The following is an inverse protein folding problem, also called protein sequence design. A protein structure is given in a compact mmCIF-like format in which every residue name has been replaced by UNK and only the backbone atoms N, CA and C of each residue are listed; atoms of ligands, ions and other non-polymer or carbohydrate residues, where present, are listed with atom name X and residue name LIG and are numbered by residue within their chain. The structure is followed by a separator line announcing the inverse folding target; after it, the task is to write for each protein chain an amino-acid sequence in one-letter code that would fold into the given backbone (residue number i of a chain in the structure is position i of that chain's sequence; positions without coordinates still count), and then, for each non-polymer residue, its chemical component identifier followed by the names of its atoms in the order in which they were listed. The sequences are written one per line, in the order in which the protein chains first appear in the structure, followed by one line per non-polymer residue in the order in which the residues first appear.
data_IF_031576860576
#
_entry.id   IF_031576860576
#
_cell.length_a   1.000
_cell.length_b   1.000
_cell.length_c   1.000
_cell.angle_alpha   90.00
_cell.angle_beta   90.00
_cell.angle_gamma   90.00
#
_symmetry.space_group_name_H-M   'P 1'
#
loop_
_entity.id
_entity.type
_entity.pdbx_description
1 polymer ?
#
# COMPACT_ATOMS: atom_id res chain seq x y z
N UNK A 1 -8.25 39.56 -7.67
CA UNK A 1 -7.54 38.51 -8.14
C UNK A 1 -6.97 37.18 -7.39
N UNK A 2 -7.86 35.55 -7.58
CA UNK A 2 -6.93 34.81 -7.02
C UNK A 2 -5.88 34.21 -8.05
N UNK A 3 -4.58 34.23 -7.54
CA UNK A 3 -3.44 34.12 -8.06
C UNK A 3 -3.76 32.24 -7.89
N UNK A 4 -3.84 31.78 -8.78
CA UNK A 4 -3.67 29.98 -9.07
C UNK A 4 -2.19 30.09 -8.62
N UNK A 5 -1.21 29.60 -7.19
CA UNK A 5 -0.19 28.94 -6.90
C UNK A 5 -0.44 27.81 -7.58
N UNK A 6 -0.22 27.29 -8.90
CA UNK A 6 0.69 26.46 -9.40
C UNK A 6 1.64 25.85 -8.55
N UNK A 7 1.52 24.71 -7.38
CA UNK A 7 2.48 24.37 -6.67
C UNK A 7 3.46 23.61 -7.65
N UNK A 8 4.27 24.25 -7.49
CA UNK A 8 5.78 24.35 -8.70
C UNK A 8 6.54 22.55 -8.12
N UNK A 9 6.00 21.94 -8.83
CA UNK A 9 6.36 20.42 -9.29
C UNK A 9 8.22 20.47 -9.08
N UNK A 10 8.20 20.04 -7.32
CA UNK A 10 9.80 19.67 -7.38
C UNK A 10 10.99 18.89 -8.22
N UNK A 11 11.79 19.24 -8.77
CA UNK A 11 12.46 18.27 -9.54
C UNK A 11 13.35 17.05 -8.78
N UNK A 12 13.45 16.27 -10.05
CA UNK A 12 14.06 14.79 -9.91
C UNK A 12 15.46 15.17 -10.13
N UNK A 13 16.11 14.87 -9.04
CA UNK A 13 17.85 15.33 -9.19
C UNK A 13 18.89 14.16 -9.40
N UNK A 14 18.08 13.01 -9.10
CA UNK A 14 18.52 11.10 -9.23
C UNK A 14 17.23 10.46 -9.58
N UNK A 15 18.04 9.25 -10.41
CA UNK A 15 16.97 8.17 -10.45
C UNK A 15 17.87 6.61 -9.99
N UNK A 16 17.19 6.20 -9.35
CA UNK A 16 17.68 4.94 -9.19
C UNK A 16 16.92 3.43 -9.35
N UNK A 17 17.00 2.50 -9.65
CA UNK A 17 16.43 1.29 -9.74
C UNK A 17 15.93 0.69 -8.37
N UNK A 18 14.60 0.71 -8.18
CA UNK A 18 14.15 -0.20 -6.83
C UNK A 18 15.05 -1.17 -7.18
N UNK A 19 14.96 -2.45 -8.03
CA UNK A 19 15.33 -3.05 -7.91
C UNK A 19 17.04 -3.61 -7.61
N UNK A 20 17.33 -2.67 -8.02
CA UNK A 20 19.18 -2.99 -7.53
C UNK A 20 19.41 -2.67 -5.94
N UNK A 21 19.57 -3.37 -5.37
CA UNK A 21 20.48 -3.76 -3.83
C UNK A 21 21.50 -2.43 -3.46
N UNK A 22 22.07 -2.49 -4.50
CA UNK A 22 23.34 -1.49 -4.09
C UNK A 22 23.12 0.07 -3.97
N UNK A 23 21.92 0.12 -5.02
CA UNK A 23 21.50 1.70 -5.05
C UNK A 23 20.30 1.78 -3.58
N UNK A 24 19.73 0.87 -3.26
CA UNK A 24 18.89 0.55 -2.15
C UNK A 24 19.08 1.63 -1.13
N UNK A 25 20.23 2.12 -0.83
CA UNK A 25 20.38 3.18 0.49
C UNK A 25 19.84 4.97 -0.16
N UNK A 26 20.26 4.70 -1.47
CA UNK A 26 19.97 5.62 -1.83
C UNK A 26 18.46 6.39 -2.46
N UNK A 27 17.53 5.71 -2.27
CA UNK A 27 15.92 5.32 -2.59
C UNK A 27 15.51 7.00 -1.85
N UNK A 28 16.24 7.19 -0.52
CA UNK A 28 16.04 8.35 0.37
C UNK A 28 17.20 9.44 0.20
N UNK A 29 17.74 9.76 -0.58
CA UNK A 29 18.29 10.99 -0.82
C UNK A 29 17.19 12.05 -1.64
N UNK A 30 18.16 13.41 -0.83
CA UNK A 30 16.63 14.15 -1.46
C UNK A 30 16.90 14.42 -2.73
N UNK A 31 15.92 14.38 -3.37
CA UNK A 31 15.10 14.72 -4.91
C UNK A 31 15.22 13.59 -5.59
N UNK A 32 15.84 12.11 -5.22
CA UNK A 32 16.10 10.85 -6.08
C UNK A 32 14.28 10.52 -6.22
N UNK A 33 14.68 9.61 -7.48
CA UNK A 33 13.43 9.18 -7.79
C UNK A 33 13.52 7.43 -8.04
N UNK A 34 13.36 6.92 -6.61
CA UNK A 34 13.28 5.11 -6.96
C UNK A 34 12.09 4.31 -7.98
N UNK A 35 12.93 4.40 -8.83
CA UNK A 35 11.59 3.70 -9.83
C UNK A 35 11.68 2.46 -10.30
N UNK A 36 10.25 1.91 -10.72
CA UNK A 36 10.39 0.13 -11.05
C UNK A 36 11.07 0.27 -12.93
N UNK A 37 12.12 0.12 -12.83
CA UNK A 37 12.72 -0.17 -14.20
C UNK A 37 12.33 -1.42 -14.83
N UNK A 38 12.26 -2.59 -14.42
CA UNK A 38 11.59 -4.01 -14.61
C UNK A 38 10.17 -4.75 -14.68
N UNK A 39 9.74 -3.39 -14.31
CA UNK A 39 8.22 -3.52 -14.28
C UNK A 39 7.85 -5.02 -13.52
N UNK A 40 8.37 -4.70 -12.17
CA UNK A 40 8.13 -6.00 -11.42
C UNK A 40 6.70 -5.34 -10.98
N UNK A 41 6.08 -4.51 -10.99
CA UNK A 41 4.82 -4.55 -10.24
C UNK A 41 3.56 -4.96 -10.91
N UNK A 42 3.87 -5.44 -12.33
CA UNK A 42 2.41 -5.73 -13.64
C UNK A 42 1.84 -7.20 -12.32
N UNK A 43 3.10 -8.07 -11.87
CA UNK A 43 2.58 -8.74 -11.72
C UNK A 43 1.52 -8.95 -10.44
N UNK A 44 1.21 -7.90 -10.02
CA UNK A 44 0.12 -7.62 -8.46
C UNK A 44 -0.93 -6.64 -9.07
N UNK A 45 -0.68 -6.30 -10.37
CA UNK A 45 -1.84 -5.24 -10.71
C UNK A 45 -3.06 -5.94 -11.11
N UNK A 46 -4.52 -5.41 -10.54
CA UNK A 46 -5.67 -6.53 -10.85
C UNK A 46 -6.53 -6.11 -9.50
N UNK A 47 -7.76 -6.80 -10.17
CA UNK A 47 -8.90 -7.30 -8.90
C UNK A 47 -8.48 -8.48 -8.39
N UNK A 48 -8.66 -9.04 -7.03
CA UNK A 48 -8.27 -10.14 -6.29
C UNK A 48 -9.23 -10.42 -5.26
N UNK A 49 -9.93 -11.48 -5.11
CA UNK A 49 -10.92 -11.79 -4.62
C UNK A 49 -10.79 -12.70 -3.46
N UNK A 50 -10.98 -12.49 -2.37
CA UNK A 50 -11.20 -13.24 -1.08
C UNK A 50 -12.59 -13.92 -0.87
N UNK A 51 -13.04 -15.11 -0.67
CA UNK A 51 -14.64 -15.45 -0.53
C UNK A 51 -15.02 -16.45 0.29
N UNK A 52 -14.52 -16.12 1.25
CA UNK A 52 -14.55 -17.37 2.79
C UNK A 52 -15.38 -17.02 3.79
N UNK A 53 -16.36 -18.18 4.59
CA UNK A 53 -17.18 -17.44 6.03
C UNK A 53 -17.94 -16.08 6.07
N UNK A 54 -18.76 -16.13 4.98
CA UNK A 54 -19.07 -14.83 5.08
C UNK A 54 -18.74 -13.51 4.78
N UNK A 55 -17.35 -13.79 4.40
CA UNK A 55 -16.41 -12.42 4.13
C UNK A 55 -16.26 -12.59 2.68
N UNK A 56 -16.27 -11.67 2.03
CA UNK A 56 -16.28 -11.14 0.56
C UNK A 56 -15.36 -9.68 0.95
N UNK A 57 -14.01 -9.57 0.74
CA UNK A 57 -12.91 -9.46 0.72
C UNK A 57 -12.03 -8.78 -0.86
N UNK A 58 -12.45 -7.93 -1.52
CA UNK A 58 -11.80 -7.46 -2.80
C UNK A 58 -10.79 -6.76 -2.86
N UNK A 59 -9.70 -6.86 -3.09
CA UNK A 59 -8.35 -5.93 -3.36
C UNK A 59 -8.09 -5.36 -4.71
N UNK A 60 -8.40 -4.22 -5.17
CA UNK A 60 -7.48 -3.50 -6.31
C UNK A 60 -6.57 -3.06 -6.40
N UNK A 61 -5.54 -3.48 -6.91
CA UNK A 61 -4.07 -3.17 -6.90
C UNK A 61 -4.25 -2.26 -8.44
N UNK A 62 -3.50 -1.18 -8.53
CA UNK A 62 -3.22 -0.03 -9.19
C UNK A 62 -1.85 0.40 -9.23
N UNK A 63 -1.02 0.38 -10.36
CA UNK A 63 0.24 1.09 -10.54
C UNK A 63 -0.39 2.85 -10.24
N UNK A 64 0.72 3.46 -9.58
CA UNK A 64 1.05 4.85 -9.39
C UNK A 64 2.46 5.64 -9.56
N UNK A 65 2.97 6.52 -10.55
CA UNK A 65 4.24 6.30 -10.76
C UNK A 65 4.34 7.64 -9.94
N UNK A 66 6.06 7.52 -10.06
CA UNK A 66 6.55 8.95 -9.51
C UNK A 66 5.47 9.79 -8.13
N UNK A 67 5.18 9.09 -7.29
CA UNK A 67 4.37 9.48 -6.03
C UNK A 67 5.58 10.28 -5.05
N UNK A 68 5.91 11.35 -4.91
CA UNK A 68 6.21 11.99 -4.17
C UNK A 68 6.02 11.66 -2.61
N UNK A 69 6.97 11.42 -1.77
CA UNK A 69 7.16 11.30 -0.30
C UNK A 69 8.09 12.59 -0.21
N UNK A 70 7.30 13.56 0.77
CA UNK A 70 7.88 15.14 1.26
C UNK A 70 7.55 15.52 2.86
N UNK A 71 8.82 15.76 2.93
CA UNK A 71 8.83 16.06 4.67
C UNK A 71 8.63 17.59 4.39
N UNK A 72 7.68 18.45 5.09
CA UNK A 72 8.61 19.92 5.38
C UNK A 72 8.42 20.26 7.02
N UNK A 73 9.23 21.11 7.81
CA UNK A 73 8.87 21.61 8.83
C UNK A 73 9.55 23.11 8.50
N UNK A 74 9.10 23.87 9.76
CA UNK A 74 8.87 25.13 9.98
C UNK A 74 10.93 25.36 10.06
N UNK A 75 11.61 26.22 9.29
CA UNK A 75 13.27 26.55 9.12
C UNK A 75 13.85 25.23 9.12
N UNK A 76 13.65 24.62 8.18
CA UNK A 76 14.69 23.42 7.69
C UNK A 76 13.90 23.21 6.00
N UNK A 77 15.14 22.44 5.27
CA UNK A 77 14.73 22.12 4.33
C UNK A 77 13.89 21.27 3.78
N UNK A 78 13.23 21.39 2.59
CA UNK A 78 12.38 20.52 2.46
C UNK A 78 13.12 18.77 1.97
N UNK A 79 12.67 18.14 2.54
CA UNK A 79 13.53 16.42 1.93
C UNK A 79 11.93 15.67 1.35
N UNK A 80 12.55 15.75 0.45
CA UNK A 80 11.75 14.66 -0.67
C UNK A 80 12.51 13.63 -1.33
N UNK A 81 11.40 12.92 -2.09
CA UNK A 81 11.67 11.69 -2.97
C UNK A 81 10.36 11.05 -3.76
N UNK A 82 10.81 10.19 -4.88
CA UNK A 82 9.31 9.84 -5.32
C UNK A 82 9.83 8.25 -5.77
N UNK A 83 8.71 8.05 -5.54
CA UNK A 83 8.67 5.98 -5.46
C UNK A 83 7.78 5.59 -6.83
N UNK A 84 8.04 4.65 -7.73
CA UNK A 84 6.67 3.82 -8.11
C UNK A 84 6.05 3.06 -7.01
N UNK A 85 4.99 3.08 -6.66
CA UNK A 85 3.83 2.37 -5.86
C UNK A 85 3.10 1.45 -6.20
N UNK A 86 2.39 0.28 -5.56
CA UNK A 86 1.19 0.05 -5.95
C UNK A 86 -0.29 0.62 -5.26
N UNK A 87 -0.93 1.00 -5.56
CA UNK A 87 -1.87 1.67 -4.77
C UNK A 87 -3.07 0.70 -4.23
N UNK A 88 -3.60 0.94 -3.36
CA UNK A 88 -4.39 -0.46 -2.97
C UNK A 88 -5.77 0.20 -2.46
N UNK A 89 -6.83 -0.01 -3.40
CA UNK A 89 -8.12 0.09 -3.15
C UNK A 89 -9.04 -1.43 -2.17
N UNK A 90 -9.85 -0.97 -1.45
CA UNK A 90 -10.27 -2.11 -0.91
C UNK A 90 -12.28 -2.58 -1.02
N UNK A 91 -12.95 -3.19 -0.98
CA UNK A 91 -14.29 -3.59 -0.53
C UNK A 91 -14.36 -4.77 0.67
N UNK A 92 -15.09 -4.35 1.26
CA UNK A 92 -14.74 -5.45 2.88
C UNK A 92 -16.63 -5.44 3.08
N UNK A 93 -17.08 -6.50 2.55
CA UNK A 93 -18.55 -7.19 3.24
C UNK A 93 -18.54 -8.29 3.30
N UNK A 94 -18.99 -8.14 5.22
CA UNK A 94 -19.51 -9.31 6.00
C UNK A 94 -20.92 -9.71 5.70
N UNK A 95 -21.42 -11.51 6.08
CA UNK A 95 -22.50 -11.20 6.26
C UNK A 95 -23.39 -10.77 4.97
N UNK A 96 -23.25 -10.51 3.80
CA UNK A 96 -23.80 -9.66 3.36
C UNK A 96 -24.18 -8.34 3.34
N UNK A 97 -23.52 -7.45 4.31
CA UNK A 97 -23.43 -6.25 4.93
C UNK A 97 -22.04 -5.64 4.41
N UNK A 98 -22.18 -4.55 3.45
CA UNK A 98 -20.96 -3.52 3.02
C UNK A 98 -20.10 -2.92 4.15
N UNK A 99 -19.05 -3.17 4.46
CA UNK A 99 -18.97 -2.70 5.80
C UNK A 99 -17.63 -1.27 5.57
N UNK A 100 -17.23 -1.53 3.87
CA UNK A 100 -16.18 -0.50 3.23
C UNK A 100 -16.12 -0.61 1.83
N UNK A 101 -16.16 0.21 1.36
CA UNK A 101 -15.61 0.11 -0.15
C UNK A 101 -15.48 1.58 -0.89
N UNK A 102 -13.91 1.54 -1.00
CA UNK A 102 -13.48 2.49 -1.69
C UNK A 102 -12.45 1.90 -3.34
N UNK A 103 -13.03 1.06 -3.72
CA UNK A 103 -12.68 0.30 -4.98
C UNK A 103 -12.71 1.82 -6.39
N UNK A 104 -13.50 2.36 -6.29
CA UNK A 104 -13.88 3.70 -6.92
C UNK A 104 -13.87 5.09 -7.26
N UNK A 105 -13.28 5.11 -5.49
CA UNK A 105 -12.56 6.29 -4.93
C UNK A 105 -11.39 7.33 -6.36
N UNK A 106 -11.54 8.27 -6.81
CA UNK A 106 -10.58 8.85 -7.15
C UNK A 106 -10.18 9.84 -6.77
N UNK A 107 -10.23 10.10 -5.66
CA UNK A 107 -9.16 10.57 -4.19
C UNK A 107 -8.33 9.93 -3.62
N UNK A 108 -7.64 9.55 -4.00
CA UNK A 108 -6.76 8.39 -2.81
C UNK A 108 -5.95 8.86 -2.53
N UNK A 109 -5.70 9.02 -1.05
CA UNK A 109 -4.35 9.13 -0.59
C UNK A 109 -2.67 8.39 -1.11
N UNK A 110 -1.94 8.47 -1.68
CA UNK A 110 -1.39 7.09 -2.37
C UNK A 110 -0.31 6.56 -1.03
N UNK A 111 -0.37 7.54 0.21
CA UNK A 111 0.29 7.31 1.10
C UNK A 111 -0.36 6.03 2.18
N UNK A 112 -1.68 6.63 2.17
CA UNK A 112 -2.23 5.57 3.19
C UNK A 112 -2.28 4.12 2.89
N UNK A 113 -2.89 3.84 1.73
CA UNK A 113 -2.69 2.66 1.22
C UNK A 113 -2.15 2.10 -0.18
N UNK A 114 -0.70 1.31 0.36
CA UNK A 114 -0.09 1.26 -0.92
C UNK A 114 1.05 -0.23 -0.50
N UNK A 115 1.51 -0.32 -1.70
CA UNK A 115 2.88 -1.67 -1.51
C UNK A 115 3.51 -0.60 -2.20
N UNK A 116 5.28 -1.37 -2.18
CA UNK A 116 6.46 -1.34 -2.78
C UNK A 116 6.89 -2.82 -3.23
N UNK A 117 7.58 -2.86 -4.48
CA UNK A 117 8.23 -4.14 -4.93
C UNK A 117 9.36 -3.43 -4.78
N UNK A 118 10.34 -3.80 -3.61
CA UNK A 118 12.32 -3.67 -3.55
C UNK A 118 12.51 -4.69 -3.90
N UNK A 119 13.93 -4.39 -4.56
CA UNK A 119 14.77 -5.27 -4.61
C UNK A 119 14.61 -6.59 -5.34
N UNK A 120 15.10 -8.08 -5.06
CA UNK A 120 14.97 -9.68 -5.34
C UNK A 120 13.74 -9.82 -4.29
N UNK A 121 13.27 -9.27 -3.62
CA UNK A 121 12.14 -9.81 -2.80
C UNK A 121 11.15 -10.40 -3.65
N UNK A 122 10.50 -11.63 -3.30
CA UNK A 122 9.35 -12.23 -3.60
C UNK A 122 8.20 -12.22 -3.41
N UNK A 123 7.84 -10.79 -2.48
CA UNK A 123 6.75 -10.41 -2.20
C UNK A 123 7.08 -8.33 -2.29
N UNK A 124 5.70 -7.98 -2.63
CA UNK A 124 5.64 -6.69 -2.42
C UNK A 124 5.40 -6.05 -0.67
N UNK A 125 5.32 -5.11 0.12
CA UNK A 125 5.37 -4.41 1.14
C UNK A 125 4.72 -3.73 1.08
N UNK A 126 4.33 -2.93 2.35
CA UNK A 126 3.68 -1.77 2.23
C UNK A 126 2.42 -1.69 3.63
N UNK A 127 1.57 -0.56 3.28
CA UNK A 127 0.80 0.19 4.61
C UNK A 127 -0.34 -0.02 4.09
N UNK A 128 -1.42 -0.69 4.93
CA UNK A 128 -2.82 -0.67 4.70
C UNK A 128 -3.26 0.15 5.89
N UNK A 129 -4.33 0.98 5.56
CA UNK A 129 -5.54 1.33 6.63
C UNK A 129 -6.90 1.05 6.70
N UNK A 130 -6.98 0.01 7.75
CA UNK A 130 -8.20 -0.72 7.81
C UNK A 130 -9.07 0.97 8.85
N UNK A 131 -10.17 1.32 7.54
CA UNK A 131 -10.82 2.35 7.97
C UNK A 131 -11.76 2.19 8.52
N UNK A 132 -12.52 0.89 8.83
CA UNK A 132 -13.75 0.90 10.07
C UNK A 132 -13.24 0.72 11.29
N UNK A 133 -11.71 -0.08 11.71
CA UNK A 133 -11.31 -0.15 12.99
C UNK A 133 -10.49 0.94 13.10
N UNK A 134 -10.22 2.44 12.15
CA UNK A 134 -9.56 2.95 12.77
C UNK A 134 -7.49 2.97 12.80
N UNK A 135 -7.26 1.36 12.15
CA UNK A 135 -6.17 0.78 12.11
C UNK A 135 -5.14 0.89 11.25
N UNK A 136 -4.29 1.08 11.20
CA UNK A 136 -2.76 0.90 10.48
C UNK A 136 -2.20 -0.11 11.13
N UNK A 137 -1.94 -1.00 9.32
CA UNK A 137 -0.76 -2.73 9.68
C UNK A 137 0.19 -2.32 8.48
N UNK A 138 0.83 -2.89 8.25
CA UNK A 138 1.80 -3.56 7.51
C UNK A 138 1.58 -4.65 6.60
N UNK A 139 1.41 -4.80 5.71
CA UNK A 139 1.08 -6.04 4.61
C UNK A 139 2.74 -6.38 3.81
N UNK A 140 2.25 -7.86 3.37
CA UNK A 140 3.09 -8.35 2.41
C UNK A 140 1.94 -8.87 1.37
N UNK A 141 2.31 -8.85 0.42
CA UNK A 141 1.57 -9.59 -0.85
C UNK A 141 2.82 -10.42 -1.55
N UNK A 142 2.53 -11.67 -1.91
CA UNK A 142 3.05 -12.69 -2.40
C UNK A 142 2.79 -13.52 -3.37
N UNK A 143 3.13 -13.26 -4.79
CA UNK A 143 2.31 -13.89 -6.02
C UNK A 143 2.68 -15.23 -6.21
N UNK A 144 1.75 -15.89 -6.56
CA UNK A 144 1.96 -17.68 -6.27
C UNK A 144 2.03 -17.58 -8.02
N UNK A 145 2.52 -18.92 -8.76
CA UNK A 145 3.25 -18.99 -10.06
C UNK A 145 1.46 -20.10 -10.08
N UNK A 146 0.52 -19.76 -10.13
CA UNK A 146 -1.05 -20.80 -9.94
C UNK A 146 -1.87 -19.93 -11.68
N UNK A 147 -2.52 -21.06 -12.24
CA UNK A 147 -3.65 -20.33 -13.14
C UNK A 147 -4.80 -21.34 -12.60
N UNK A 148 -5.61 -20.52 -12.22
CA UNK A 148 -5.63 -18.87 -11.62
C UNK A 148 -4.61 -18.05 -11.05
N UNK A 149 -4.38 -17.17 -11.30
CA UNK A 149 -3.43 -16.18 -11.03
C UNK A 149 -4.23 -15.82 -9.22
N UNK A 150 -2.68 -16.45 -8.45
CA UNK A 150 -3.14 -16.10 -7.08
C UNK A 150 -2.27 -14.95 -6.44
N UNK A 151 -2.49 -14.34 -5.55
CA UNK A 151 -1.72 -13.84 -4.17
C UNK A 151 -1.90 -14.32 -2.55
N UNK A 152 -1.08 -14.66 -2.02
CA UNK A 152 -1.44 -14.83 -0.43
C UNK A 152 -0.92 -13.30 -0.33
N UNK A 153 -2.04 -12.69 0.68
CA UNK A 153 -2.03 -11.18 0.88
C UNK A 153 -2.42 -11.64 2.96
N UNK A 154 -0.82 -10.96 3.47
CA UNK A 154 -0.36 -11.07 4.87
C UNK A 154 -0.81 -9.32 5.58
N UNK A 155 -1.84 -9.73 6.79
CA UNK A 155 -1.53 -8.47 6.96
C UNK A 155 -1.06 -8.34 8.59
N UNK A 156 -0.49 -7.65 9.00
CA UNK A 156 0.11 -7.47 10.02
C UNK A 156 -0.04 -6.46 11.20
N UNK A 157 0.11 -6.10 12.32
CA UNK A 157 0.13 -4.81 13.12
C UNK A 157 1.61 -4.26 13.13
N UNK A 158 1.01 -3.22 12.72
CA UNK A 158 2.57 -2.34 13.14
C UNK A 158 3.12 -2.60 14.81
N UNK A 159 4.87 -2.81 14.77
CA UNK A 159 4.80 -3.08 16.06
C UNK A 159 5.23 -1.87 16.92
N UNK A 160 4.85 -0.38 16.81
CA UNK A 160 4.47 0.88 17.12
C UNK A 160 4.04 0.66 18.60
N UNK A 161 2.95 0.24 18.42
CA UNK A 161 2.09 -0.05 19.69
C UNK A 161 2.52 -1.02 20.55
N UNK A 162 2.64 -0.61 21.74
CA UNK A 162 2.78 -1.45 23.24
C UNK A 162 1.83 -3.13 22.77
N UNK A 163 2.26 -4.22 23.08
CA UNK A 163 1.53 -5.26 22.82
C UNK A 163 0.38 -5.33 23.61
N UNK A 164 0.14 -4.26 24.71
CA UNK A 164 -0.56 -3.93 26.07
C UNK A 164 -1.13 -3.03 26.09
N UNK A 165 -1.28 -2.19 24.97
CA UNK A 165 -2.81 -1.63 24.21
C UNK A 165 -4.26 -2.12 24.41
N UNK A 166 -4.77 -2.12 25.92
CA UNK A 166 -6.13 -2.59 25.65
C UNK A 166 -7.20 -1.59 24.97
N UNK A 167 -6.99 -0.55 24.63
CA UNK A 167 -7.83 0.18 23.81
C UNK A 167 -7.93 -0.25 22.72
N UNK A 168 -7.36 -1.28 22.03
CA UNK A 168 -7.21 -1.43 20.38
C UNK A 168 -8.12 -3.33 20.71
N UNK A 169 -8.15 -3.78 22.11
CA UNK A 169 -9.19 -4.87 22.12
C UNK A 169 -10.70 -4.80 23.14
N UNK A 170 -10.45 -3.64 23.46
CA UNK A 170 -11.69 -3.22 24.05
C UNK A 170 -13.36 -3.93 24.08
N UNK A 171 -13.53 -4.25 22.85
CA UNK A 171 -14.79 -4.37 22.09
C UNK A 171 -14.82 -6.07 21.93
N UNK A 172 -13.35 -6.85 22.49
CA UNK A 172 -13.76 -8.29 21.92
C UNK A 172 -13.65 -8.86 20.65
N UNK A 173 -13.52 -7.68 19.66
CA UNK A 173 -13.28 -8.12 18.00
C UNK A 173 -11.92 -8.04 17.56
N UNK A 174 -11.70 -8.60 16.88
CA UNK A 174 -10.16 -8.70 15.83
C UNK A 174 -9.61 -7.31 15.75
N UNK A 175 -8.21 -7.08 15.67
CA UNK A 175 -7.88 -5.80 15.14
C UNK A 175 -8.21 -5.06 13.99
N UNK A 176 -8.23 -5.90 13.37
CA UNK A 176 -8.50 -5.79 11.88
C UNK A 176 -9.59 -5.76 11.52
N UNK A 177 -10.81 -5.17 10.89
CA UNK A 177 -11.91 -5.85 10.24
C UNK A 177 -11.42 -6.52 8.80
N UNK A 178 -10.58 -6.15 8.28
CA UNK A 178 -10.12 -6.76 6.98
C UNK A 178 -9.23 -8.16 7.22
N UNK A 179 -9.16 -9.17 6.80
CA UNK A 179 -8.80 -10.51 6.37
C UNK A 179 -7.18 -10.38 6.91
N UNK A 180 -6.90 -11.28 7.78
CA UNK A 180 -5.55 -11.81 8.29
C UNK A 180 -4.94 -12.74 8.12
N UNK A 181 -3.92 -12.92 8.62
CA UNK A 181 -2.77 -14.65 8.73
C UNK A 181 -3.31 -15.28 7.30
N UNK A 182 -2.53 -14.25 6.36
CA UNK A 182 -1.82 -14.99 4.83
C UNK A 182 -2.98 -15.42 4.03
N UNK A 183 -4.15 -14.86 3.87
CA UNK A 183 -5.32 -15.78 3.06
C UNK A 183 -4.64 -15.21 1.73
N UNK A 184 -5.33 -16.31 1.09
CA UNK A 184 -5.31 -16.58 -0.39
C UNK A 184 -6.30 -15.99 -1.13
N UNK A 185 -5.91 -14.89 -2.41
CA UNK A 185 -6.85 -14.86 -2.93
C UNK A 185 -6.43 -14.95 -5.01
N UNK A 186 -7.91 -14.59 -5.16
CA UNK A 186 -7.63 -15.31 -6.70
C UNK A 186 -7.79 -14.15 -7.45
N UNK A 187 -7.37 -13.86 -8.92
CA UNK A 187 -7.40 -12.67 -9.31
C UNK A 187 -8.62 -13.24 -10.48
N UNK A 188 -9.81 -11.98 -10.70
CA UNK A 188 -10.62 -12.10 -11.06
C UNK A 188 -11.28 -10.78 -12.38
N UNK A 189 -10.48 -10.39 -12.83
CA UNK A 189 -10.06 -9.43 -13.93
C UNK A 189 -9.02 -10.12 -15.17
#
# INVERSE_FOLDING_TARGET
MCQNLVSQELPVLSTTSQFNREQRFNHQENGNYARDTHNERDQYVGLWEYNQNGILFLLKIEKMNRVINKIEAPGFETIYNYFDLLILRYRLVKDNIVVFDNLNENDVDPIANYATKLGSYSFASGRIWDRTRNVRGSHTITRLNTNPAKIIFNLERFDYTKVNDSSFYQDGQPLFSIPQNGIEMVKID
#
